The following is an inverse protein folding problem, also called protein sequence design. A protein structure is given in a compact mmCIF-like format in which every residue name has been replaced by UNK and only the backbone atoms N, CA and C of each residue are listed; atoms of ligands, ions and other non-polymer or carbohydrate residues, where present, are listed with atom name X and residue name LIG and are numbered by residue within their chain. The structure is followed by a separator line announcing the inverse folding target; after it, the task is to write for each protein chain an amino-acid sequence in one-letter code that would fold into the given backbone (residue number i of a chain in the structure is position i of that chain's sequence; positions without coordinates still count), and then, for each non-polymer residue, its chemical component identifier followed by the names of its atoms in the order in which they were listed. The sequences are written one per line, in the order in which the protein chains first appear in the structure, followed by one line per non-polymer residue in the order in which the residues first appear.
data_IF_643720152075
#
_entry.id   IF_643720152075
#
_cell.length_a   1.000
_cell.length_b   1.000
_cell.length_c   1.000
_cell.angle_alpha   90.00
_cell.angle_beta   90.00
_cell.angle_gamma   90.00
#
_symmetry.space_group_name_H-M   'P 1'
#
loop_
_entity.id
_entity.type
_entity.pdbx_description
1 polymer ?
#
# COMPACT_ATOMS: atom_id res chain seq x y z
N UNK A 1 10.62 -11.30 -14.38
CA UNK A 1 11.06 -10.49 -13.14
C UNK A 1 11.31 -8.84 -13.29
N UNK A 2 10.73 -8.04 -12.28
CA UNK A 2 11.05 -6.72 -11.98
C UNK A 2 12.50 -6.10 -11.52
N UNK A 3 12.96 -5.18 -11.61
CA UNK A 3 14.52 -5.03 -11.07
C UNK A 3 14.35 -4.54 -9.69
N UNK A 4 12.63 -4.55 -8.98
CA UNK A 4 12.88 -4.68 -7.77
C UNK A 4 11.55 -5.07 -6.94
N UNK A 5 11.39 -5.65 -6.16
CA UNK A 5 10.50 -6.58 -5.44
C UNK A 5 9.91 -5.50 -4.32
N UNK A 6 8.71 -5.18 -3.92
CA UNK A 6 8.28 -4.89 -2.72
C UNK A 6 7.23 -6.11 -1.80
N UNK A 7 8.03 -6.63 -0.99
CA UNK A 7 7.49 -7.87 -0.32
C UNK A 7 6.38 -7.59 0.69
N UNK A 8 4.89 -8.09 0.11
CA UNK A 8 3.75 -7.28 0.70
C UNK A 8 3.22 -8.37 1.77
N UNK A 9 3.45 -8.84 3.19
CA UNK A 9 2.69 -9.98 3.84
C UNK A 9 1.03 -9.96 3.93
N UNK A 10 0.66 -11.05 3.24
CA UNK A 10 -0.60 -11.42 3.41
C UNK A 10 -1.16 -12.62 2.96
N UNK A 11 -2.42 -12.92 3.11
CA UNK A 11 -2.53 -14.42 2.86
C UNK A 11 -3.44 -14.14 1.44
N UNK A 12 -2.99 -14.92 0.63
CA UNK A 12 -3.38 -15.11 -0.89
C UNK A 12 -4.10 -16.56 -0.94
N UNK A 13 -5.40 -16.83 -1.60
CA UNK A 13 -6.17 -17.66 -1.94
C UNK A 13 -5.42 -19.27 -1.39
N UNK A 14 -4.51 -19.66 -1.35
CA UNK A 14 -3.50 -20.71 -1.37
C UNK A 14 -2.85 -20.87 0.07
N UNK A 15 -3.43 -20.22 1.00
CA UNK A 15 -3.73 -20.86 2.13
C UNK A 15 -2.08 -21.22 3.31
N UNK A 16 -1.27 -20.15 2.95
CA UNK A 16 -0.30 -21.06 3.44
C UNK A 16 0.13 -19.98 4.69
N UNK A 17 -0.55 -19.98 5.38
CA UNK A 17 -0.10 -19.70 7.01
C UNK A 17 -1.29 -18.81 8.16
N UNK A 18 -1.55 -17.66 6.68
CA UNK A 18 -2.49 -16.78 7.22
C UNK A 18 -3.93 -16.73 7.24
N UNK A 19 -4.31 -16.95 8.72
CA UNK A 19 -6.02 -17.24 8.79
C UNK A 19 -6.62 -16.12 8.60
N UNK A 20 -7.48 -15.62 7.47
CA UNK A 20 -8.92 -14.77 7.34
C UNK A 20 -9.78 -15.19 7.00
N UNK A 21 -10.64 -14.67 7.52
CA UNK A 21 -12.24 -14.63 7.67
C UNK A 21 -13.30 -14.03 6.50
N UNK A 22 -11.94 -13.01 5.86
CA UNK A 22 -12.61 -12.58 4.45
C UNK A 22 -12.30 -12.99 3.36
N UNK A 23 -13.69 -12.32 2.07
CA UNK A 23 -13.58 -13.00 1.23
C UNK A 23 -12.35 -13.10 -0.14
N UNK A 24 -12.46 -13.97 -0.67
CA UNK A 24 -11.00 -14.04 -1.90
C UNK A 24 -9.76 -13.40 -1.40
N UNK A 25 -8.99 -12.73 -2.27
CA UNK A 25 -8.13 -11.14 -2.07
C UNK A 25 -8.19 -9.90 -1.36
N UNK A 26 -9.07 -10.28 -0.30
CA UNK A 26 -9.24 -9.03 0.29
C UNK A 26 -8.99 -8.65 1.37
N UNK A 27 -7.51 -9.72 1.99
CA UNK A 27 -6.77 -9.32 2.85
C UNK A 27 -5.81 -9.03 2.47
N UNK A 28 -5.42 -9.59 1.15
CA UNK A 28 -3.75 -9.40 0.22
C UNK A 28 -4.17 -7.55 0.02
N UNK A 29 -5.12 -7.51 -0.77
CA UNK A 29 -5.47 -6.50 -1.14
C UNK A 29 -5.45 -4.90 0.18
N UNK A 30 -5.88 -5.32 0.82
CA UNK A 30 -5.81 -4.41 2.64
C UNK A 30 -4.73 -4.09 2.77
N UNK A 31 -3.82 -5.25 2.83
CA UNK A 31 -2.13 -5.43 3.13
C UNK A 31 -1.33 -4.26 2.02
N UNK A 32 -1.49 -4.82 0.84
CA UNK A 32 -0.96 -3.51 -0.25
C UNK A 32 -1.48 -2.19 0.50
N UNK A 33 -2.46 -1.61 -0.07
CA UNK A 33 -2.93 -0.29 0.25
C UNK A 33 -2.41 -0.18 1.59
N UNK A 34 -2.17 -0.56 2.71
CA UNK A 34 -1.49 0.06 4.01
C UNK A 34 -0.11 -0.06 3.81
N UNK A 35 0.48 -0.80 3.37
CA UNK A 35 2.15 -1.05 2.68
C UNK A 35 2.54 0.16 2.02
N UNK A 36 1.73 0.62 1.13
CA UNK A 36 1.87 2.01 0.42
C UNK A 36 1.88 2.79 0.92
N UNK A 37 0.73 3.16 1.68
CA UNK A 37 0.23 4.05 2.38
C UNK A 37 1.38 4.17 3.36
N UNK A 38 2.27 3.26 4.09
CA UNK A 38 3.36 3.61 4.57
C UNK A 38 4.65 3.48 3.73
N UNK A 39 4.86 3.47 2.67
CA UNK A 39 5.94 4.08 1.93
C UNK A 39 5.98 5.67 1.49
N UNK A 40 4.17 5.84 1.33
CA UNK A 40 4.42 7.10 0.99
C UNK A 40 4.19 8.24 1.99
N UNK A 41 3.92 7.57 3.13
CA UNK A 41 4.71 7.94 4.72
C UNK A 41 6.28 8.18 4.72
N UNK A 42 6.77 7.02 4.37
CA UNK A 42 8.41 7.35 4.52
C UNK A 42 8.71 8.43 3.58
N UNK A 43 8.02 8.41 2.07
CA UNK A 43 8.57 9.39 1.32
C UNK A 43 8.22 10.88 1.22
N UNK A 44 7.09 10.98 2.19
CA UNK A 44 6.68 12.56 2.75
C UNK A 44 7.69 12.84 3.55
N UNK A 45 8.12 12.09 4.54
CA UNK A 45 9.49 12.08 5.30
C UNK A 45 10.78 11.91 4.99
N UNK A 46 11.23 11.44 4.05
CA UNK A 46 12.27 11.82 3.71
C UNK A 46 12.42 13.07 2.58
N UNK A 47 11.57 13.34 1.96
CA UNK A 47 10.92 14.66 0.87
C UNK A 47 10.60 15.73 1.65
N UNK A 48 10.33 15.75 2.97
CA UNK A 48 10.00 16.92 3.76
C UNK A 48 8.47 17.36 2.88
N UNK A 49 7.84 16.75 2.59
CA UNK A 49 6.47 17.12 2.01
C UNK A 49 5.49 16.99 3.46
N UNK A 50 5.07 18.18 3.53
CA UNK A 50 3.65 17.73 4.21
C UNK A 50 2.44 17.63 3.44
N UNK A 51 1.49 17.08 4.61
CA UNK A 51 -0.20 16.88 3.92
C UNK A 51 -0.93 17.84 2.96
N UNK A 52 -0.68 19.26 3.51
CA UNK A 52 -0.83 20.70 3.02
C UNK A 52 -0.54 20.32 1.07
N UNK A 53 0.93 20.00 1.24
CA UNK A 53 1.64 20.58 0.39
C UNK A 53 0.97 19.24 -1.20
N UNK A 54 1.03 18.18 -0.42
CA UNK A 54 0.68 17.23 -1.23
C UNK A 54 -0.75 17.34 -1.97
N UNK A 55 -1.46 17.85 -1.20
CA UNK A 55 -3.35 18.01 -1.23
C UNK A 55 -3.16 18.91 -2.17
N UNK A 56 -2.29 19.95 -2.60
CA UNK A 56 -2.42 20.75 -3.39
C UNK A 56 -1.95 20.43 -4.87
N UNK A 57 -1.21 19.66 -4.62
CA UNK A 57 -0.98 18.82 -6.26
C UNK A 57 -2.13 17.76 -6.79
N UNK A 58 -3.64 17.67 -5.75
CA UNK A 58 -4.22 16.98 -6.50
C UNK A 58 -4.81 16.95 -7.74
N UNK A 59 -5.22 16.31 -8.68
CA UNK A 59 -5.53 16.85 -9.87
C UNK A 59 -7.13 17.44 -9.94
N UNK A 60 -7.10 18.88 -9.52
CA UNK A 60 -8.83 18.76 -10.20
C UNK A 60 -9.46 18.82 -11.78
N UNK A 61 -8.87 17.77 -11.97
CA UNK A 61 -9.59 17.34 -13.66
C UNK A 61 -10.63 16.23 -13.24
N UNK A 62 -11.51 16.59 -12.90
CA UNK A 62 -12.54 15.34 -12.89
C UNK A 62 -13.15 15.57 -14.31
#
# INVERSE_FOLDING_TARGET
LGDAVIVVPGATKAGDGVKSIQLLSTLFDQSVHITLDVLCLKLSRRDHVSNDAAKAEHSNME
#
